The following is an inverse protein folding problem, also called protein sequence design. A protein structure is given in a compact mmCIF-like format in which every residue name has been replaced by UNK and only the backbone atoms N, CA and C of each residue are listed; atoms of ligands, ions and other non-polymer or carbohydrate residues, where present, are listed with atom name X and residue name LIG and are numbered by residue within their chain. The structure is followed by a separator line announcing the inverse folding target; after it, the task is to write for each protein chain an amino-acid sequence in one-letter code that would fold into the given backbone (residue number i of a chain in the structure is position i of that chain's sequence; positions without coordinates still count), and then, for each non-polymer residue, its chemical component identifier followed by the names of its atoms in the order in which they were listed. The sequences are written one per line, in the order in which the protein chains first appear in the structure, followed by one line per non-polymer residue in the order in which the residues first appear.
data_IF_980419633207
#
_entry.id   IF_980419633207
#
_cell.length_a   1.000
_cell.length_b   1.000
_cell.length_c   1.000
_cell.angle_alpha   90.00
_cell.angle_beta   90.00
_cell.angle_gamma   90.00
#
_symmetry.space_group_name_H-M   'P 1'
#
loop_
_entity.id
_entity.type
_entity.pdbx_description
1 polymer ?
#
# COMPACT_ATOMS: atom_id res chain seq x y z
N UNK A 1 -8.03 10.36 -6.78
CA UNK A 1 -9.39 11.29 -5.65
C UNK A 1 -9.27 10.10 -4.71
N UNK A 2 -9.75 10.81 -3.24
CA UNK A 2 -10.89 10.08 -2.26
C UNK A 2 -12.13 10.32 -2.35
N UNK A 3 -12.97 9.29 -2.90
CA UNK A 3 -14.19 9.38 -2.51
C UNK A 3 -14.89 8.99 -0.75
N UNK A 4 -14.98 9.46 -0.12
CA UNK A 4 -16.25 8.90 0.75
C UNK A 4 -17.57 8.58 0.49
N UNK A 5 -18.14 7.31 0.51
CA UNK A 5 -19.06 6.83 0.82
C UNK A 5 -19.70 6.09 1.90
N UNK A 6 -20.90 6.61 2.07
CA UNK A 6 -21.41 5.47 3.64
C UNK A 6 -21.63 4.45 2.61
N UNK A 7 -20.92 3.32 3.31
CA UNK A 7 -21.59 1.96 2.85
C UNK A 7 -22.87 1.32 3.64
N UNK A 8 -24.13 0.88 3.61
CA UNK A 8 -24.52 0.13 4.62
C UNK A 8 -23.89 -1.21 4.01
N UNK A 9 -23.22 -2.25 4.94
CA UNK A 9 -22.97 -3.67 5.12
C UNK A 9 -24.24 -4.93 5.95
N UNK A 10 -24.86 -5.40 4.71
CA UNK A 10 -26.02 -6.12 5.51
C UNK A 10 -25.33 -7.78 5.42
N UNK A 11 -24.68 -8.52 6.11
CA UNK A 11 -24.38 -9.42 6.38
C UNK A 11 -23.42 -9.84 5.84
N UNK A 12 -22.05 -10.29 6.63
CA UNK A 12 -20.27 -10.58 6.30
C UNK A 12 -20.35 -11.98 5.83
N UNK A 13 -20.31 -12.67 4.32
CA UNK A 13 -19.99 -13.80 4.69
C UNK A 13 -18.41 -14.03 4.39
N UNK A 14 -17.98 -15.10 4.85
CA UNK A 14 -16.69 -15.47 4.84
C UNK A 14 -16.19 -16.32 3.80
N UNK A 15 -15.58 -16.12 2.80
CA UNK A 15 -14.92 -17.03 1.77
C UNK A 15 -13.78 -17.45 1.90
N UNK A 16 -13.47 -18.83 2.17
CA UNK A 16 -12.42 -19.26 1.98
C UNK A 16 -12.03 -20.06 0.47
N UNK A 17 -11.19 -19.02 -0.07
CA UNK A 17 -10.57 -19.72 -1.33
C UNK A 17 -9.24 -20.36 -0.98
N UNK A 18 -8.83 -21.64 -2.34
CA UNK A 18 -7.70 -21.95 -1.98
C UNK A 18 -7.04 -21.53 -3.76
N UNK A 19 -5.66 -20.83 -3.52
CA UNK A 19 -5.15 -20.46 -4.76
C UNK A 19 -4.44 -21.92 -5.04
N UNK A 20 -5.21 -22.09 -6.35
CA UNK A 20 -4.54 -23.46 -6.93
C UNK A 20 -3.19 -22.80 -7.99
N UNK A 21 -2.33 -22.82 -7.15
CA UNK A 21 -0.73 -22.69 -7.77
C UNK A 21 -0.51 -24.09 -8.53
N UNK A 22 -0.36 -24.25 -9.54
CA UNK A 22 -0.45 -25.53 -10.26
C UNK A 22 0.98 -26.65 -9.74
N UNK A 23 0.83 -27.62 -9.21
CA UNK A 23 1.74 -28.96 -9.40
C UNK A 23 2.07 -28.92 -7.06
N UNK A 24 1.03 -29.60 -7.27
CA UNK A 24 1.45 -30.38 -5.73
C UNK A 24 2.46 -29.95 -4.42
N UNK A 25 1.98 -28.95 -3.63
CA UNK A 25 2.10 -29.40 -2.00
C UNK A 25 0.32 -28.50 -1.49
N UNK A 26 -0.07 -28.96 -0.08
CA UNK A 26 -1.03 -28.14 0.51
C UNK A 26 -1.13 -26.37 0.24
N UNK A 27 -1.98 -25.60 0.46
CA UNK A 27 -1.66 -24.37 0.42
C UNK A 27 -1.40 -23.80 1.64
N UNK A 28 -0.41 -23.29 2.09
CA UNK A 28 0.41 -23.07 3.28
C UNK A 28 -0.12 -21.64 3.83
N UNK A 29 -1.47 -21.19 3.43
CA UNK A 29 -1.93 -20.08 3.76
C UNK A 29 -3.45 -20.15 2.56
N UNK A 30 -4.37 -20.32 3.22
CA UNK A 30 -5.77 -19.57 2.94
C UNK A 30 -5.84 -18.80 3.15
N UNK A 31 -6.01 -18.01 1.63
CA UNK A 31 -6.70 -16.84 1.24
C UNK A 31 -8.18 -16.66 2.24
N UNK A 32 -8.09 -15.65 2.96
CA UNK A 32 -9.85 -15.55 3.41
C UNK A 32 -10.31 -14.64 2.79
N UNK A 33 -11.06 -14.22 1.93
CA UNK A 33 -11.87 -12.86 1.28
C UNK A 33 -13.01 -13.18 2.76
N UNK A 34 -13.80 -11.92 3.01
CA UNK A 34 -14.73 -10.74 3.67
C UNK A 34 -15.54 -9.94 2.28
N UNK A 35 -16.75 -11.26 1.41
CA UNK A 35 -17.25 -10.58 0.85
C UNK A 35 -18.38 -9.83 1.63
N UNK A 36 -18.81 -8.23 1.79
CA UNK A 36 -19.17 -7.26 1.91
C UNK A 36 -20.48 -7.38 1.00
N UNK A 37 -21.94 -7.45 1.02
CA UNK A 37 -23.21 -6.48 0.18
C UNK A 37 -23.24 -5.66 0.55
N UNK A 38 -23.32 -4.65 -0.37
CA UNK A 38 -23.55 -2.73 -0.06
C UNK A 38 -24.08 -3.09 -0.93
N UNK A 39 -25.19 -1.45 -0.55
CA UNK A 39 -25.98 -0.88 -1.40
C UNK A 39 -25.33 0.42 -1.43
N UNK A 40 -25.38 0.61 -3.09
CA UNK A 40 -24.55 1.90 -3.47
C UNK A 40 -25.13 2.04 -4.48
N UNK A 41 -26.26 3.24 -5.11
CA UNK A 41 -26.20 3.96 -6.08
C UNK A 41 -25.61 3.53 -7.70
N UNK A 42 -25.89 2.68 -8.57
CA UNK A 42 -24.91 2.74 -9.82
C UNK A 42 -24.98 3.99 -10.65
N UNK A 43 -25.19 5.43 -9.82
CA UNK A 43 -24.59 6.87 -10.71
C UNK A 43 -23.36 6.83 -9.75
N UNK A 44 -22.92 6.62 -8.85
CA UNK A 44 -22.06 7.14 -7.86
C UNK A 44 -20.81 6.04 -8.22
N UNK A 45 -20.74 4.91 -8.41
CA UNK A 45 -20.25 3.83 -9.18
C UNK A 45 -19.46 4.47 -10.09
N UNK A 46 -20.69 5.06 -11.51
CA UNK A 46 -20.11 5.18 -12.61
C UNK A 46 -19.62 6.66 -12.67
N UNK A 47 -19.50 7.46 -11.51
CA UNK A 47 -18.85 9.04 -11.07
C UNK A 47 -17.57 8.12 -10.55
N UNK A 48 -17.14 7.41 -10.04
CA UNK A 48 -15.63 6.55 -9.13
C UNK A 48 -15.07 6.48 -10.18
N UNK A 49 -15.55 5.23 -11.07
CA UNK A 49 -14.96 4.51 -11.85
C UNK A 49 -15.25 5.07 -13.48
N UNK A 50 -15.76 5.70 -13.47
CA UNK A 50 -16.43 6.58 -15.32
C UNK A 50 -17.25 5.50 -15.60
N UNK A 51 -17.02 5.62 -17.36
CA UNK A 51 -17.76 4.71 -18.12
C UNK A 51 -17.07 2.64 -18.22
N UNK A 52 -15.91 2.82 -17.50
CA UNK A 52 -14.68 1.52 -17.74
C UNK A 52 -15.04 0.64 -16.32
N UNK A 53 -16.33 -0.51 -16.91
CA UNK A 53 -16.56 -1.75 -16.66
C UNK A 53 -16.52 -2.68 -17.25
N UNK A 54 -15.63 -3.44 -17.31
CA UNK A 54 -15.04 -4.90 -18.64
C UNK A 54 -16.28 -5.75 -18.90
N UNK A 55 -17.07 -5.61 -17.81
CA UNK A 55 -18.46 -6.59 -18.09
C UNK A 55 -19.98 -5.50 -17.26
N UNK A 56 -20.34 -5.89 -18.19
CA UNK A 56 -21.92 -5.73 -17.75
C UNK A 56 -22.46 -7.35 -17.09
N UNK A 57 -22.86 -7.49 -15.87
CA UNK A 57 -23.28 -8.68 -14.98
C UNK A 57 -24.80 -7.84 -15.12
N UNK A 58 -25.67 -8.16 -15.69
CA UNK A 58 -27.20 -8.13 -15.24
C UNK A 58 -27.43 -8.87 -13.69
N UNK A 59 -27.95 -7.50 -12.66
CA UNK A 59 -28.11 -7.91 -11.27
C UNK A 59 -27.04 -7.42 -10.70
N UNK A 60 -25.76 -7.94 -10.40
CA UNK A 60 -24.97 -7.34 -9.39
C UNK A 60 -23.75 -7.00 -9.92
N UNK A 61 -23.49 -5.59 -9.12
CA UNK A 61 -21.91 -4.69 -8.95
C UNK A 61 -21.19 -5.92 -8.20
N UNK A 62 -19.79 -5.55 -8.75
CA UNK A 62 -18.94 -6.15 -8.00
C UNK A 62 -17.32 -5.18 -8.14
N UNK A 63 -16.87 -4.90 -6.43
CA UNK A 63 -16.07 -3.95 -6.82
C UNK A 63 -14.87 -4.50 -5.92
N UNK A 64 -13.77 -5.07 -6.39
CA UNK A 64 -12.08 -5.58 -5.56
C UNK A 64 -11.83 -4.03 -4.99
N UNK A 65 -12.03 -4.07 -3.78
CA UNK A 65 -11.53 -3.12 -2.44
C UNK A 65 -9.90 -3.33 -2.08
N UNK A 66 -8.79 -3.58 -3.21
CA UNK A 66 -7.30 -4.03 -2.39
C UNK A 66 -6.91 -2.57 -1.48
N UNK A 67 -7.53 -1.82 -0.66
CA UNK A 67 -7.66 -1.30 0.51
C UNK A 67 -8.74 -1.78 1.89
N UNK A 68 -7.71 -1.67 2.70
CA UNK A 68 -8.40 -2.10 3.91
C UNK A 68 -9.77 -1.28 3.99
N UNK A 69 -11.07 -1.72 4.70
CA UNK A 69 -12.02 -1.12 5.30
C UNK A 69 -11.15 -0.06 6.81
N UNK A 70 -11.41 1.22 6.35
CA UNK A 70 -10.96 1.94 7.86
C UNK A 70 -12.11 2.88 8.22
N UNK A 71 -12.42 1.57 9.45
CA UNK A 71 -13.54 1.85 9.92
C UNK A 71 -14.19 1.10 11.05
N UNK A 72 -14.06 1.46 12.17
CA UNK A 72 -14.96 0.64 13.34
C UNK A 72 -16.44 1.54 13.00
N UNK A 73 -17.48 0.20 13.05
CA UNK A 73 -18.95 0.71 12.85
C UNK A 73 -19.21 2.00 13.51
N UNK A 74 -20.04 2.52 13.02
CA UNK A 74 -20.43 4.08 13.74
C UNK A 74 -21.02 3.52 14.87
N UNK A 75 -21.95 4.40 15.25
CA UNK A 75 -23.12 4.09 16.76
C UNK A 75 -24.25 3.39 15.79
N UNK A 76 -24.51 3.52 14.72
CA UNK A 76 -25.74 3.07 14.00
C UNK A 76 -25.23 2.18 12.86
N UNK A 77 -23.74 1.57 13.60
CA UNK A 77 -23.60 0.24 12.65
C UNK A 77 -23.00 0.10 11.43
N UNK A 78 -22.89 1.79 10.72
CA UNK A 78 -22.01 1.26 8.82
C UNK A 78 -20.96 1.68 9.27
N UNK A 79 -20.21 1.58 8.34
CA UNK A 79 -18.77 1.08 7.99
C UNK A 79 -18.33 2.29 6.85
N UNK A 80 -17.56 3.08 6.87
CA UNK A 80 -16.81 4.14 5.99
C UNK A 80 -16.30 3.29 5.15
N UNK A 81 -16.08 3.28 4.25
CA UNK A 81 -14.69 2.68 3.42
C UNK A 81 -14.66 4.04 2.35
N UNK A 82 -12.87 3.82 2.04
CA UNK A 82 -12.35 4.51 1.27
C UNK A 82 -11.66 3.66 -0.22
N UNK A 83 -12.21 4.48 -1.06
CA UNK A 83 -12.49 3.77 -2.48
C UNK A 83 -11.02 5.23 -2.77
N UNK A 84 -10.02 4.26 -3.76
CA UNK A 84 -9.25 5.16 -4.24
C UNK A 84 -8.90 4.37 -5.70
N UNK A 85 -9.68 4.97 -6.45
CA UNK A 85 -10.25 4.98 -8.11
C UNK A 85 -8.97 4.35 -8.88
N UNK A 86 -7.21 5.11 -8.30
CA UNK A 86 -6.15 4.38 -8.86
C UNK A 86 -5.81 2.98 -8.25
N UNK A 87 -6.45 2.36 -7.24
CA UNK A 87 -5.57 0.68 -6.79
C UNK A 87 -6.70 -0.03 -6.92
N UNK A 88 -8.47 0.62 -6.73
CA UNK A 88 -9.61 -0.68 -6.57
C UNK A 88 -9.65 -0.63 -8.03
N UNK A 89 -10.64 -1.84 -7.92
CA UNK A 89 -10.78 -2.12 -9.48
C UNK A 89 -12.60 -2.78 -9.22
N UNK A 90 -13.20 -2.02 -10.19
CA UNK A 90 -14.60 -2.22 -10.44
C UNK A 90 -14.47 -3.27 -11.64
N UNK A 91 -15.05 -4.77 -10.83
CA UNK A 91 -14.62 -6.16 -11.71
C UNK A 91 -16.15 -6.24 -12.74
N UNK A 92 -17.19 -5.83 -12.06
CA UNK A 92 -18.25 -5.90 -12.91
C UNK A 92 -19.48 -4.77 -12.61
N UNK A 93 -20.17 -4.05 -13.27
CA UNK A 93 -21.57 -3.15 -12.70
C UNK A 93 -23.14 -3.80 -13.10
N UNK A 94 -23.83 -3.61 -12.20
CA UNK A 94 -25.09 -4.39 -12.44
C UNK A 94 -26.34 -3.56 -11.52
N UNK A 95 -27.06 -3.97 -11.60
CA UNK A 95 -28.39 -2.96 -11.08
C UNK A 95 -28.25 -2.79 -9.84
N UNK A 96 -28.34 -4.00 -8.83
CA UNK A 96 -28.34 -4.16 -7.43
C UNK A 96 -28.60 -5.79 -6.89
N UNK A 97 -27.61 -5.86 -6.17
CA UNK A 97 -26.51 -5.10 -5.22
C UNK A 97 -24.85 -5.15 -5.12
N UNK A 98 -24.53 -4.28 -5.04
CA UNK A 98 -22.96 -4.26 -5.11
C UNK A 98 -22.17 -5.05 -3.87
N UNK A 99 -21.31 -6.08 -4.35
CA UNK A 99 -20.62 -6.96 -3.61
C UNK A 99 -19.47 -6.77 -3.63
N UNK A 100 -18.84 -5.85 -2.63
CA UNK A 100 -17.00 -5.56 -1.94
C UNK A 100 -16.54 -7.36 -1.82
N UNK A 101 -15.64 -7.39 -2.62
CA UNK A 101 -14.61 -8.06 -2.47
C UNK A 101 -13.56 -7.55 -1.58
N UNK A 102 -13.28 -8.27 -0.52
CA UNK A 102 -12.41 -7.64 0.48
C UNK A 102 -11.19 -9.20 0.95
N UNK A 103 -9.92 -8.64 0.39
CA UNK A 103 -9.16 -10.07 1.38
C UNK A 103 -9.04 -9.46 2.96
N UNK A 104 -9.50 -10.95 3.74
CA UNK A 104 -10.23 -10.82 5.01
C UNK A 104 -8.12 -10.86 5.15
N UNK A 105 -8.61 -10.09 6.56
CA UNK A 105 -7.00 -9.81 7.17
C UNK A 105 -7.26 -11.14 8.81
N UNK A 106 -6.51 -11.69 9.06
CA UNK A 106 -6.97 -12.58 10.15
C UNK A 106 -6.13 -11.94 11.08
N UNK A 107 -7.01 -11.13 12.25
CA UNK A 107 -6.54 -10.56 13.11
C UNK A 107 -5.27 -9.64 13.23
N UNK A 108 -4.94 -9.35 11.76
CA UNK A 108 -3.41 -8.65 11.75
C UNK A 108 -2.90 -7.98 11.66
N UNK A 109 -4.29 -6.16 11.82
CA UNK A 109 -4.26 -5.31 12.76
C UNK A 109 -3.67 -6.07 14.13
N UNK A 110 -4.22 -6.53 14.95
CA UNK A 110 -3.76 -6.49 16.13
C UNK A 110 -2.41 -6.68 16.19
N UNK A 111 -2.02 -7.81 15.03
CA UNK A 111 -0.37 -8.16 15.01
C UNK A 111 0.40 -7.43 14.65
N UNK A 112 -0.04 -6.93 13.41
CA UNK A 112 0.94 -5.35 13.05
C UNK A 112 0.81 -4.33 13.85
N UNK A 113 -0.16 -4.02 14.21
CA UNK A 113 0.00 -2.93 15.99
C UNK A 113 0.53 -3.54 17.33
N UNK A 114 0.90 -4.66 17.18
CA UNK A 114 2.07 -5.18 18.19
C UNK A 114 3.82 -5.11 17.66
N UNK A 115 3.80 -4.85 16.06
CA UNK A 115 5.17 -5.06 15.89
C UNK A 115 5.78 -3.93 15.74
N UNK A 116 4.63 -2.43 16.03
CA UNK A 116 4.81 -1.10 15.30
C UNK A 116 5.56 -1.13 16.96
N UNK A 117 6.57 -0.28 16.65
CA UNK A 117 7.62 0.14 17.62
C UNK A 117 6.61 1.72 18.70
N UNK A 118 6.68 2.25 19.56
CA UNK A 118 6.27 3.54 19.84
C UNK A 118 6.54 4.99 19.19
N UNK A 119 8.15 4.79 18.51
CA UNK A 119 8.38 5.47 17.55
C UNK A 119 7.88 5.67 16.18
N UNK A 120 7.09 4.34 15.36
CA UNK A 120 6.46 3.78 14.13
C UNK A 120 4.48 4.34 14.81
N UNK A 121 4.44 4.13 15.95
CA UNK A 121 2.92 4.94 16.79
C UNK A 121 3.06 6.39 16.28
N UNK A 122 4.07 7.08 17.07
CA UNK A 122 4.32 8.49 16.80
C UNK A 122 4.04 9.13 15.18
N UNK A 123 5.07 8.31 14.42
CA UNK A 123 4.92 8.56 13.05
C UNK A 123 3.76 8.59 12.36
N UNK A 124 3.04 7.24 12.23
CA UNK A 124 1.80 7.28 12.26
C UNK A 124 0.67 8.40 12.55
N UNK A 125 0.98 8.80 13.84
CA UNK A 125 0.00 9.44 14.20
C UNK A 125 0.35 11.21 14.25
N UNK A 126 1.53 11.47 13.41
CA UNK A 126 1.78 12.68 12.93
C UNK A 126 1.66 13.07 11.16
N UNK A 127 1.06 11.92 10.72
CA UNK A 127 0.65 11.69 9.32
C UNK A 127 -0.75 12.68 9.23
N UNK A 128 -0.83 13.86 8.07
CA UNK A 128 -2.59 14.21 7.74
C UNK A 128 -3.07 12.66 7.55
N UNK A 129 -4.61 12.97 7.47
CA UNK A 129 -5.02 12.03 6.92
C UNK A 129 -5.26 11.11 5.64
N UNK A 130 -4.82 12.04 4.33
CA UNK A 130 -4.05 11.49 2.95
C UNK A 130 -3.26 10.80 3.37
N UNK A 131 -2.30 10.81 3.95
CA UNK A 131 -1.10 9.49 4.00
C UNK A 131 -1.29 8.85 5.17
N UNK A 132 -2.13 8.33 6.18
CA UNK A 132 -2.32 7.73 7.10
C UNK A 132 -2.47 6.18 6.45
N UNK A 133 -3.23 6.04 5.27
CA UNK A 133 -2.95 4.64 4.99
C UNK A 133 -1.99 4.16 4.36
N UNK A 134 -1.23 5.38 3.27
CA UNK A 134 -0.52 5.21 2.47
C UNK A 134 1.21 4.49 4.37
N UNK A 135 0.99 5.32 4.78
CA UNK A 135 2.30 5.09 5.46
C UNK A 135 1.94 4.16 6.18
N UNK A 136 0.71 3.77 6.96
CA UNK A 136 0.43 2.87 7.27
C UNK A 136 1.01 1.07 6.81
N UNK A 137 0.08 1.24 5.90
CA UNK A 137 0.72 0.40 4.53
C UNK A 137 2.62 0.01 4.76
N UNK A 138 3.32 1.49 4.63
CA UNK A 138 4.39 1.51 4.45
C UNK A 138 5.14 0.93 5.62
N UNK A 139 4.97 1.24 6.67
CA UNK A 139 5.35 1.04 8.10
C UNK A 139 5.22 -0.42 8.01
N UNK A 140 4.08 -1.30 8.16
CA UNK A 140 3.41 -2.68 7.84
C UNK A 140 4.46 -3.52 7.44
N UNK A 141 4.88 -3.12 6.25
CA UNK A 141 5.71 -4.09 4.97
C UNK A 141 7.17 -3.51 5.55
N UNK A 142 7.59 -2.29 5.73
CA UNK A 142 8.81 -2.40 6.61
C UNK A 142 9.35 -3.27 7.89
N UNK A 143 8.79 -3.35 8.53
CA UNK A 143 7.95 -3.82 10.15
C UNK A 143 8.05 -5.55 9.81
N UNK A 144 7.58 -5.94 8.57
CA UNK A 144 7.13 -7.39 8.00
C UNK A 144 8.71 -7.65 7.63
N UNK A 145 9.94 -7.10 7.09
CA UNK A 145 10.88 -7.49 6.85
C UNK A 145 11.73 -7.02 7.53
N UNK A 146 12.17 -5.77 8.73
CA UNK A 146 13.11 -5.18 8.94
C UNK A 146 13.06 -4.51 10.17
N UNK A 147 13.50 -5.30 11.11
CA UNK A 147 13.27 -5.26 13.07
C UNK A 147 13.61 -3.63 12.65
N UNK A 148 13.41 -3.26 13.96
CA UNK A 148 13.67 -1.65 14.66
C UNK A 148 12.68 -0.83 15.04
N UNK A 149 12.77 0.40 14.72
CA UNK A 149 11.96 1.55 15.26
C UNK A 149 12.39 2.69 14.91
N UNK A 150 10.89 3.88 14.59
CA UNK A 150 11.19 4.61 14.07
C UNK A 150 12.02 5.86 15.76
N UNK A 151 12.82 7.17 15.40
CA UNK A 151 12.95 7.97 16.28
C UNK A 151 13.24 9.15 15.33
N UNK A 152 12.10 10.44 16.28
CA UNK A 152 11.77 11.49 15.32
C UNK A 152 13.08 12.08 15.89
N UNK A 153 14.12 12.40 14.80
CA UNK A 153 15.15 14.22 14.93
C UNK A 153 14.16 14.85 14.27
N UNK A 154 14.16 15.74 15.52
CA UNK A 154 13.40 16.90 16.11
C UNK A 154 14.66 18.34 14.95
N UNK A 155 15.53 18.13 14.96
CA UNK A 155 16.04 19.35 14.31
C UNK A 155 16.01 19.17 12.70
N UNK A 156 16.11 17.85 11.94
CA UNK A 156 15.72 17.80 10.71
C UNK A 156 13.90 17.47 10.22
N UNK A 157 13.37 17.23 11.44
CA UNK A 157 12.02 17.18 10.77
C UNK A 157 12.35 15.36 10.90
N UNK A 158 12.71 14.45 10.83
CA UNK A 158 12.85 13.19 9.98
C UNK A 158 12.92 12.12 11.21
N UNK A 159 12.14 11.20 10.63
CA UNK A 159 11.80 9.80 11.43
C UNK A 159 13.32 8.75 10.67
N UNK A 160 14.04 8.99 11.92
CA UNK A 160 15.57 8.18 11.48
C UNK A 160 15.27 6.57 12.13
N UNK A 161 15.28 5.24 11.15
CA UNK A 161 15.23 4.24 11.72
C UNK A 161 16.60 3.78 12.25
N UNK A 162 16.02 3.09 14.00
CA UNK A 162 16.71 2.58 15.12
C UNK A 162 16.34 1.10 15.03
N UNK A 163 17.79 0.36 15.07
CA UNK A 163 18.84 1.32 15.62
C UNK A 163 20.09 1.36 14.61
N UNK A 164 19.72 1.21 13.23
CA UNK A 164 21.05 0.97 12.76
C UNK A 164 21.08 2.29 11.40
N UNK A 165 20.14 2.98 11.90
CA UNK A 165 20.28 4.79 10.77
C UNK A 165 20.03 4.49 10.00
N UNK A 166 20.24 3.23 8.99
CA UNK A 166 20.11 3.44 6.92
C UNK A 166 19.19 3.87 6.13
N UNK A 167 17.98 4.47 7.13
CA UNK A 167 17.29 4.94 6.06
C UNK A 167 16.51 6.47 7.57
N UNK A 168 15.44 6.86 6.57
CA UNK A 168 14.73 8.28 7.02
C UNK A 168 13.83 8.45 6.39
N UNK A 169 12.07 8.72 7.40
CA UNK A 169 10.95 8.63 6.56
C UNK A 169 10.96 10.53 6.79
N UNK A 170 10.16 10.82 5.91
CA UNK A 170 9.72 12.41 6.24
C UNK A 170 8.27 12.50 5.21
N UNK A 171 7.36 12.79 5.95
CA UNK A 171 6.20 13.00 5.39
C UNK A 171 6.08 14.81 4.82
N UNK A 172 5.50 14.32 3.36
CA UNK A 172 5.65 15.49 2.92
C UNK A 172 3.89 16.40 2.78
N UNK A 173 3.41 16.58 3.40
CA UNK A 173 2.30 17.13 3.10
C UNK A 173 1.51 17.77 2.12
N UNK A 174 2.50 18.82 1.59
CA UNK A 174 2.37 19.78 0.64
C UNK A 174 2.33 18.56 -1.18
N UNK A 175 3.02 17.55 -0.88
CA UNK A 175 3.01 16.92 -2.58
C UNK A 175 2.66 16.19 -2.09
N UNK A 176 1.57 15.43 -1.07
CA UNK A 176 0.34 14.08 -0.45
C UNK A 176 1.60 12.90 -0.78
N UNK A 177 2.70 13.14 0.44
CA UNK A 177 3.97 12.01 -0.21
C UNK A 177 4.82 11.49 0.95
N UNK A 178 5.38 10.83 0.98
CA UNK A 178 6.46 10.08 2.24
C UNK A 178 8.15 9.97 1.18
N UNK A 179 9.00 10.96 1.81
CA UNK A 179 10.23 10.87 1.61
C UNK A 179 10.93 10.21 2.15
N UNK A 180 11.51 9.16 1.54
CA UNK A 180 12.74 8.26 1.96
C UNK A 180 13.78 8.39 1.58
N UNK A 181 14.53 8.22 2.66
CA UNK A 181 15.86 8.73 2.56
C UNK A 181 16.76 7.47 2.80
N UNK A 182 17.96 7.05 1.84
CA UNK A 182 18.75 5.75 2.52
C UNK A 182 19.82 5.90 2.38
N UNK A 183 20.67 5.40 3.04
CA UNK A 183 22.09 4.90 2.76
C UNK A 183 22.58 3.99 1.31
N UNK A 184 23.95 5.23 0.63
CA UNK A 184 24.34 4.63 -0.48
C UNK A 184 23.75 5.66 -1.74
N UNK A 185 24.41 5.37 -2.75
CA UNK A 185 24.46 6.20 -4.26
C UNK A 185 23.69 5.62 -5.02
N UNK A 186 23.01 6.05 -6.30
CA UNK A 186 21.84 5.88 -6.81
C UNK A 186 22.20 4.49 -7.88
N UNK A 187 24.11 4.33 -8.06
CA UNK A 187 24.42 4.01 -8.91
C UNK A 187 24.56 2.23 -7.97
N UNK A 188 24.82 1.93 -6.99
CA UNK A 188 24.28 0.81 -5.72
C UNK A 188 23.01 0.17 -5.66
N UNK A 189 22.19 0.78 -6.58
CA UNK A 189 20.83 0.17 -6.71
C UNK A 189 21.02 -0.47 -8.05
N UNK A 190 21.85 -0.01 -9.18
CA UNK A 190 21.77 -0.51 -10.32
C UNK A 190 21.46 -2.38 -10.70
N UNK A 191 22.15 -3.04 -9.33
CA UNK A 191 22.06 -4.35 -9.24
C UNK A 191 20.57 -5.16 -9.18
N UNK A 192 19.38 -4.26 -9.04
CA UNK A 192 18.07 -4.35 -8.98
C UNK A 192 17.81 -5.20 -10.36
N UNK A 193 18.50 -5.62 -11.39
CA UNK A 193 17.99 -6.09 -11.95
C UNK A 193 17.60 -8.28 -11.49
N UNK A 194 16.76 -7.89 -11.10
CA UNK A 194 16.05 -9.18 -11.29
C UNK A 194 14.70 -9.82 -11.63
N UNK A 195 14.39 -10.78 -12.03
CA UNK A 195 13.64 -11.46 -13.25
C UNK A 195 12.12 -10.24 -12.61
N UNK A 196 12.16 -9.39 -11.45
CA UNK A 196 10.61 -9.05 -11.14
C UNK A 196 11.30 -7.30 -11.30
N UNK A 197 12.14 -7.44 -11.73
CA UNK A 197 12.08 -5.51 -11.51
C UNK A 197 12.87 -5.04 -12.84
N UNK A 198 12.83 -4.01 -13.40
CA UNK A 198 13.76 -3.28 -14.43
C UNK A 198 14.64 -1.97 -14.01
N UNK A 199 15.52 -1.53 -14.22
CA UNK A 199 16.27 -0.58 -13.67
C UNK A 199 16.88 0.30 -14.59
N UNK A 200 15.99 1.53 -14.81
CA UNK A 200 17.01 2.53 -15.15
C UNK A 200 17.73 3.76 -15.37
N UNK A 201 18.65 3.92 -15.52
CA UNK A 201 19.47 5.04 -15.00
C UNK A 201 19.65 6.08 -16.69
N UNK A 202 18.61 7.03 -16.09
CA UNK A 202 18.89 8.38 -17.13
C UNK A 202 19.90 9.23 -16.93
N UNK A 203 20.30 9.30 -15.77
CA UNK A 203 21.66 9.96 -15.47
C UNK A 203 22.76 8.77 -14.25
N UNK A 204 23.72 9.88 -14.01
CA UNK A 204 24.34 9.24 -13.28
C UNK A 204 24.15 9.48 -11.68
N UNK A 205 22.93 10.24 -11.33
CA UNK A 205 22.44 10.98 -10.28
C UNK A 205 21.20 10.27 -10.38
N UNK A 206 20.28 9.61 -11.04
CA UNK A 206 18.99 9.07 -11.00
C UNK A 206 18.76 7.77 -11.15
N UNK A 207 18.07 6.62 -10.59
CA UNK A 207 17.85 5.44 -11.05
C UNK A 207 16.18 5.44 -10.86
N UNK A 208 15.65 4.93 -12.28
CA UNK A 208 14.11 4.50 -12.22
C UNK A 208 14.10 3.08 -12.09
N UNK A 209 13.18 3.00 -10.74
CA UNK A 209 13.25 1.38 -10.56
C UNK A 209 11.87 1.16 -11.11
N UNK A 210 11.61 0.10 -12.05
CA UNK A 210 9.63 0.05 -12.26
C UNK A 210 9.87 -1.57 -12.29
N UNK A 211 8.48 -1.84 -11.73
CA UNK A 211 8.20 -3.40 -11.62
C UNK A 211 8.27 -4.07 -12.71
N UNK A 212 8.64 -5.23 -13.35
CA UNK A 212 8.62 -5.70 -14.48
C UNK A 212 7.05 -6.30 -15.16
N UNK A 213 6.82 -7.12 -14.03
CA UNK A 213 5.63 -7.50 -14.10
C UNK A 213 4.39 -6.82 -12.90
N UNK A 214 2.99 -6.86 -13.04
CA UNK A 214 1.80 -5.74 -11.85
C UNK A 214 1.74 -4.67 -13.35
N UNK A 215 0.31 -5.28 -14.44
CA UNK A 215 -0.36 -3.94 -14.79
C UNK A 215 -0.53 -3.08 -13.50
N UNK A 216 -0.42 -1.72 -14.32
CA UNK A 216 -1.19 -0.86 -12.83
C UNK A 216 0.31 0.03 -12.07
N UNK A 217 1.69 -0.75 -11.83
CA UNK A 217 2.68 -0.73 -10.78
C UNK A 217 3.20 0.94 -11.33
N UNK A 218 3.33 2.14 -10.12
CA UNK A 218 4.18 2.84 -10.63
C UNK A 218 5.50 3.04 -10.36
N UNK A 219 6.64 3.72 -10.97
CA UNK A 219 7.77 3.53 -11.07
C UNK A 219 8.39 4.42 -10.03
N UNK A 220 9.63 4.06 -9.36
CA UNK A 220 10.07 4.71 -7.93
C UNK A 220 11.32 5.76 -8.70
N UNK A 221 11.58 6.75 -8.95
CA UNK A 221 12.96 7.93 -8.96
C UNK A 221 13.81 7.32 -7.65
N UNK A 222 14.59 7.03 -7.69
CA UNK A 222 15.78 7.33 -6.49
C UNK A 222 16.72 8.09 -7.43
N UNK A 223 17.27 9.25 -6.35
CA UNK A 223 17.85 10.72 -6.37
C UNK A 223 19.06 10.85 -5.83
N UNK A 224 20.16 11.11 -6.15
CA UNK A 224 21.70 11.30 -5.61
C UNK A 224 20.82 12.56 -3.97
N UNK A 225 20.76 12.28 -2.45
CA UNK A 225 20.57 12.94 -1.68
C UNK A 225 22.07 13.31 -1.01
N UNK A 226 22.99 14.02 -1.70
CA UNK A 226 24.23 14.59 -0.33
C UNK A 226 24.93 12.99 -0.07
N UNK A 227 26.16 13.45 0.80
CA UNK A 227 26.44 12.80 1.45
C UNK A 227 26.90 11.10 1.62
N UNK A 228 26.83 10.66 -0.36
CA UNK A 228 26.52 9.43 0.17
C UNK A 228 25.25 8.62 0.29
N UNK A 229 23.98 9.64 0.21
CA UNK A 229 22.76 8.90 0.40
C UNK A 229 22.13 9.19 -1.24
N UNK A 230 20.79 8.50 -0.88
CA UNK A 230 19.75 8.47 -2.23
C UNK A 230 18.34 8.62 -1.36
N UNK A 231 17.60 9.13 -2.05
CA UNK A 231 16.37 9.74 -1.99
C UNK A 231 15.19 9.14 -3.09
N UNK A 232 14.15 9.22 -2.31
CA UNK A 232 13.16 9.02 -3.57
C UNK A 232 11.18 9.27 -2.84
N UNK A 233 10.72 9.21 -3.21
CA UNK A 233 9.48 9.95 -2.74
C UNK A 233 8.14 8.65 -3.27
N UNK A 234 7.68 8.31 -1.96
CA UNK A 234 6.44 7.28 -2.60
C UNK A 234 4.96 8.03 -1.85
N UNK A 235 4.20 8.11 -3.22
CA UNK A 235 2.84 9.09 -3.35
C UNK A 235 2.20 8.43 -3.12
N UNK A 236 1.63 6.40 -3.30
CA UNK A 236 0.75 5.84 -3.54
C UNK A 236 1.23 4.39 -3.07
N UNK A 237 0.07 3.31 -2.89
CA UNK A 237 0.26 1.94 -2.63
C UNK A 237 1.04 1.18 -3.87
N UNK A 238 1.37 1.62 -4.79
CA UNK A 238 1.51 1.08 -6.07
C UNK A 238 2.95 1.05 -5.98
N UNK A 239 3.77 2.01 -5.55
CA UNK A 239 5.19 2.31 -5.11
C UNK A 239 5.66 1.94 -3.85
N UNK A 240 4.58 1.02 -3.24
CA UNK A 240 5.38 0.21 -2.23
C UNK A 240 6.28 -0.62 -2.64
N UNK A 241 6.03 -1.88 -3.42
CA UNK A 241 7.01 -2.97 -4.03
C UNK A 241 8.22 -2.32 -4.19
N UNK A 242 8.27 -1.12 -5.37
CA UNK A 242 9.86 -0.62 -5.50
C UNK A 242 10.67 -0.12 -4.52
N UNK A 243 9.12 0.72 -3.55
CA UNK A 243 9.96 1.21 -2.59
C UNK A 243 10.72 0.00 -1.64
N UNK A 244 10.04 -0.83 -1.12
CA UNK A 244 10.24 -2.16 -0.27
C UNK A 244 11.70 -2.86 -0.71
N UNK A 245 12.00 -2.50 -2.36
CA UNK A 245 13.14 -3.13 -2.73
C UNK A 245 14.51 -2.53 -2.48
N UNK A 246 13.86 -1.20 -2.94
CA UNK A 246 15.05 -0.19 -2.40
C UNK A 246 15.74 -0.30 -1.44
N UNK A 247 14.64 -0.44 0.01
CA UNK A 247 15.05 -0.36 1.67
C UNK A 247 15.19 -1.61 1.81
N UNK A 248 15.35 -2.63 1.14
CA UNK A 248 15.74 -4.47 1.43
C UNK A 248 17.45 -4.26 0.49
N UNK A 249 17.62 -3.45 -0.72
CA UNK A 249 18.74 -3.01 -0.87
C UNK A 249 20.53 -2.71 0.32
N UNK A 250 19.46 -1.65 0.19
CA UNK A 250 19.70 -0.47 1.34
C UNK A 250 20.27 -1.45 2.80
N UNK A 251 19.72 -1.89 3.07
CA UNK A 251 19.84 -3.13 4.16
C UNK A 251 20.66 -3.84 4.02
N UNK A 252 21.15 -4.15 2.67
CA UNK A 252 22.26 -5.37 2.64
C UNK A 252 23.50 -4.18 2.70
N UNK A 253 23.46 -2.95 2.41
CA UNK A 253 24.70 -1.98 2.24
C UNK A 253 25.59 -1.94 3.66
N UNK A 254 24.36 -1.98 4.53
CA UNK A 254 24.68 -1.91 6.18
C UNK A 254 26.27 -2.54 6.44
N UNK A 255 26.65 -3.50 6.46
CA UNK A 255 27.87 -4.54 6.33
C UNK A 255 29.12 -4.00 5.84
#
# INVERSE_FOLDING_TARGET
MTIKTQITIEDAAELTWYRYDGEDDYPENPHVLHVFQAEVEPSELRRIFGSASPHRVEGVSILNVLGHPHGTPDEDGYVTLTIDPESDELLALGSVPVLLVCEAFDNEEEVFQARQGPGDKQFLAALPTELKTLGWNLVNEIRSKFRGDLLLNKKVRRYVETPDQWFTLKPQPQSKSIAITVRGRPSTYIEIEDDEFSTVAPDEKTLVITPRDYVNKTPVELKQDGGGSSRFVVKNSSQLPAALRVLARASKSRR
#
